data_IF_852074326848
#
_entry.id   IF_852074326848
#
_cell.length_a   1.000
_cell.length_b   1.000
_cell.length_c   1.000
_cell.angle_alpha   90.00
_cell.angle_beta   90.00
_cell.angle_gamma   90.00
#
_symmetry.space_group_name_H-M   'P 1'
#
loop_
_entity.id
_entity.type
_entity.pdbx_description
1 polymer ?
#
# COMPACT_ATOMS: atom_id res chain seq x y z
N UNK A 1 -37.11 -38.44 68.86
CA UNK A 1 -36.77 -37.40 70.24
C UNK A 1 -35.25 -37.72 69.93
N UNK A 2 -34.25 -35.86 69.93
CA UNK A 2 -32.92 -35.47 70.27
C UNK A 2 -32.30 -35.59 69.16
N UNK A 3 -31.40 -34.18 68.74
CA UNK A 3 -30.42 -33.33 68.70
C UNK A 3 -29.33 -33.76 68.96
N UNK A 4 -28.80 -32.83 67.63
CA UNK A 4 -27.06 -32.67 68.09
C UNK A 4 -26.09 -33.23 68.17
N UNK A 5 -24.50 -33.35 67.11
CA UNK A 5 -24.28 -32.35 66.85
C UNK A 5 -23.60 -31.70 65.95
N UNK A 6 -22.74 -30.79 65.62
CA UNK A 6 -21.50 -30.70 64.19
C UNK A 6 -20.52 -30.81 64.59
N UNK A 7 -19.31 -30.96 63.62
CA UNK A 7 -18.32 -30.35 63.67
C UNK A 7 -17.68 -30.10 62.04
N UNK A 8 -16.83 -29.44 62.41
CA UNK A 8 -16.78 -28.74 60.52
C UNK A 8 -15.78 -29.34 60.20
N UNK A 9 -15.39 -30.51 59.30
CA UNK A 9 -14.37 -31.01 57.68
C UNK A 9 -13.95 -29.91 56.69
N UNK A 10 -13.21 -29.15 56.62
CA UNK A 10 -13.03 -28.51 55.21
C UNK A 10 -12.16 -29.40 54.71
N UNK A 11 -11.91 -29.79 53.67
CA UNK A 11 -11.00 -30.75 52.75
C UNK A 11 -11.51 -30.61 51.48
N UNK A 12 -11.43 -29.17 50.48
CA UNK A 12 -11.37 -29.24 49.29
C UNK A 12 -10.54 -29.86 48.47
N UNK A 13 -10.64 -31.08 47.99
CA UNK A 13 -10.17 -31.58 46.71
C UNK A 13 -9.42 -30.62 45.37
N UNK A 14 -8.79 -30.64 44.82
CA UNK A 14 -8.03 -30.05 43.47
C UNK A 14 -7.08 -31.10 43.10
N UNK A 15 -7.76 -31.83 42.17
CA UNK A 15 -6.71 -32.74 41.32
C UNK A 15 -6.77 -32.39 39.45
N UNK A 16 -5.41 -31.59 39.10
CA UNK A 16 -5.19 -31.72 37.40
C UNK A 16 -6.47 -30.53 36.87
N UNK A 17 -5.48 -30.37 35.56
CA UNK A 17 -5.06 -30.33 35.10
C UNK A 17 -4.90 -29.10 34.06
N UNK A 18 -3.29 -28.70 34.27
CA UNK A 18 -2.66 -27.49 32.97
C UNK A 18 -3.53 -27.82 31.63
N UNK A 19 -3.79 -26.78 31.69
CA UNK A 19 -3.64 -25.98 30.11
C UNK A 19 -3.49 -25.23 29.89
N UNK A 20 -2.66 -25.39 29.61
CA UNK A 20 -1.79 -23.73 28.32
C UNK A 20 -2.55 -23.74 27.65
N UNK A 21 -4.14 -22.59 27.44
CA UNK A 21 -4.63 -22.52 26.39
C UNK A 21 -3.12 -21.94 24.95
N UNK A 22 -2.55 -22.81 24.93
CA UNK A 22 -1.55 -22.24 23.53
C UNK A 22 -2.28 -21.41 22.34
N UNK A 23 -2.28 -19.81 22.49
CA UNK A 23 -2.78 -19.32 21.58
C UNK A 23 -2.21 -20.06 20.27
N UNK A 24 -2.95 -20.42 19.03
CA UNK A 24 -2.74 -20.90 17.80
C UNK A 24 -2.90 -19.45 17.14
N UNK A 25 -1.51 -18.89 17.37
CA UNK A 25 -1.27 -17.54 16.59
C UNK A 25 -1.21 -18.17 14.84
N UNK A 26 -2.21 -18.50 14.17
CA UNK A 26 -2.33 -18.25 13.01
C UNK A 26 -1.72 -17.22 12.13
N UNK A 27 -0.09 -17.95 12.27
CA UNK A 27 0.94 -17.54 11.21
C UNK A 27 0.62 -17.70 9.86
N UNK A 28 0.19 -17.23 9.50
CA UNK A 28 -0.07 -16.76 8.15
C UNK A 28 1.08 -15.72 7.51
N UNK A 29 2.25 -16.41 7.67
CA UNK A 29 3.37 -15.05 6.91
C UNK A 29 2.77 -14.13 6.14
N UNK A 30 2.21 -13.03 6.42
CA UNK A 30 1.75 -11.73 5.45
C UNK A 30 2.92 -11.84 4.08
N UNK A 31 2.05 -11.71 3.26
CA UNK A 31 2.65 -11.47 1.66
C UNK A 31 4.17 -10.08 1.92
N UNK A 32 4.87 -9.97 1.68
CA UNK A 32 5.29 -8.36 1.83
C UNK A 32 4.98 -7.48 0.49
N UNK A 33 4.37 -6.54 0.90
CA UNK A 33 3.61 -5.37 0.06
C UNK A 33 4.64 -4.60 -0.22
N UNK A 34 4.46 -4.14 -1.24
CA UNK A 34 6.33 -3.22 -1.60
C UNK A 34 5.24 -2.25 -2.44
N UNK A 35 6.09 -0.99 -2.22
CA UNK A 35 5.83 0.09 -2.81
C UNK A 35 6.72 1.00 -4.05
N UNK A 36 6.22 1.13 -5.11
CA UNK A 36 7.33 1.11 -5.95
C UNK A 36 7.19 3.02 -6.69
N UNK A 37 8.33 2.77 -6.76
CA UNK A 37 8.52 4.83 -7.74
C UNK A 37 8.95 4.42 -8.70
N UNK A 38 8.36 5.14 -9.72
CA UNK A 38 8.84 4.82 -11.53
C UNK A 38 9.11 6.57 -11.28
N UNK A 39 10.54 6.87 -12.36
CA UNK A 39 10.93 7.99 -12.58
C UNK A 39 10.72 8.66 -14.31
N UNK A 40 10.44 9.63 -14.49
CA UNK A 40 10.72 9.93 -15.91
C UNK A 40 11.30 11.50 -16.09
N UNK A 41 12.01 11.80 -17.18
CA UNK A 41 12.47 13.09 -17.94
C UNK A 41 10.74 13.85 -18.20
N UNK A 42 9.85 13.38 -18.70
CA UNK A 42 8.85 14.33 -18.90
C UNK A 42 7.08 13.62 -18.69
N UNK A 43 6.31 14.14 -18.34
CA UNK A 43 5.23 13.22 -17.91
C UNK A 43 4.11 14.73 -18.96
N UNK A 44 3.02 14.21 -18.98
CA UNK A 44 1.90 14.30 -19.53
C UNK A 44 0.36 13.73 -19.07
N UNK A 45 -0.84 14.62 -18.68
CA UNK A 45 -1.60 14.02 -18.61
C UNK A 45 -2.90 14.37 -19.43
N UNK A 46 -3.78 13.30 -20.46
CA UNK A 46 -4.76 13.97 -21.31
C UNK A 46 -5.62 12.88 -21.48
N UNK A 47 -6.62 13.50 -21.88
CA UNK A 47 -7.88 12.50 -21.63
C UNK A 47 -7.58 10.98 -21.56
N UNK A 48 -7.69 11.21 -19.57
CA UNK A 48 -7.54 10.31 -18.68
C UNK A 48 -6.09 8.98 -19.05
N UNK A 49 -5.42 9.65 -19.91
CA UNK A 49 -4.14 8.99 -20.68
C UNK A 49 -2.84 9.56 -19.89
N UNK A 50 -2.20 9.12 -19.09
CA UNK A 50 -1.20 9.21 -18.39
C UNK A 50 0.02 8.80 -19.20
N UNK A 51 0.99 9.94 -19.73
CA UNK A 51 2.14 9.62 -20.41
C UNK A 51 3.57 9.94 -19.69
N UNK A 52 4.16 9.09 -18.54
CA UNK A 52 5.57 9.19 -18.58
C UNK A 52 6.81 8.87 -19.74
N UNK A 53 7.05 10.22 -20.15
CA UNK A 53 8.04 10.63 -21.30
C UNK A 53 9.45 10.07 -20.88
N UNK A 54 10.21 9.24 -21.72
CA UNK A 54 11.59 8.49 -21.10
C UNK A 54 11.39 8.33 -20.00
N UNK A 55 10.63 6.69 -19.59
CA UNK A 55 10.52 6.05 -18.06
C UNK A 55 11.81 5.74 -17.68
N UNK A 56 12.19 5.80 -16.55
CA UNK A 56 13.87 5.19 -16.03
C UNK A 56 13.45 3.61 -16.41
N UNK A 57 14.78 3.17 -16.87
CA UNK A 57 14.25 1.95 -17.18
C UNK A 57 14.65 0.76 -15.52
N UNK A 58 14.60 1.31 -14.72
CA UNK A 58 14.81 0.92 -13.30
C UNK A 58 13.81 1.33 -12.47
N UNK A 59 12.89 0.55 -11.88
CA UNK A 59 11.93 1.23 -10.49
C UNK A 59 12.45 0.34 -9.51
N UNK A 60 12.34 1.93 -8.15
CA UNK A 60 12.71 1.57 -7.39
C UNK A 60 11.16 0.96 -6.26
N UNK A 61 11.81 -0.32 -5.50
CA UNK A 61 10.65 -0.88 -4.73
C UNK A 61 11.50 -1.09 -3.11
N UNK A 62 10.19 -0.54 -2.36
CA UNK A 62 10.77 -0.91 -0.72
C UNK A 62 9.61 -1.25 -0.32
N UNK A 63 9.39 -2.13 1.06
CA UNK A 63 8.20 -2.61 1.76
C UNK A 63 8.57 -1.80 3.32
N UNK A 64 7.39 -1.51 3.81
CA UNK A 64 7.42 -1.34 5.14
C UNK A 64 8.13 -2.03 6.16
N UNK A 65 8.44 -2.06 7.72
CA UNK A 65 7.69 -2.64 8.61
C UNK A 65 6.66 -3.92 8.65
N UNK A 66 7.51 -5.00 9.18
CA UNK A 66 8.70 -5.35 9.74
C UNK A 66 9.97 -5.66 8.47
N UNK A 67 9.37 -6.16 7.10
CA UNK A 67 10.30 -6.63 6.22
C UNK A 67 11.39 -5.33 6.04
N UNK A 68 11.49 -4.26 6.11
CA UNK A 68 11.98 -2.92 5.12
C UNK A 68 13.35 -3.45 4.20
N UNK A 69 12.63 -4.09 3.41
CA UNK A 69 13.42 -5.06 2.06
C UNK A 69 13.32 -3.43 1.14
N UNK A 70 14.40 -2.83 0.37
CA UNK A 70 14.63 -2.26 -0.44
C UNK A 70 15.19 -2.89 -1.97
N UNK A 71 14.83 -2.09 -2.71
CA UNK A 71 15.83 -2.84 -4.31
C UNK A 71 15.10 -1.76 -5.63
N UNK A 72 15.51 -2.65 -6.72
CA UNK A 72 15.45 -1.54 -7.89
C UNK A 72 15.24 -2.90 -8.60
N UNK A 73 14.10 -2.96 -9.66
CA UNK A 73 13.41 -3.82 -10.75
C UNK A 73 13.72 -2.82 -11.90
N UNK A 74 13.90 -3.99 -13.16
CA UNK A 74 13.12 -3.39 -14.45
C UNK A 74 12.23 -2.63 -14.56
N UNK A 75 11.99 -1.94 -15.04
CA UNK A 75 10.79 -1.09 -15.07
C UNK A 75 9.59 -2.14 -16.07
N UNK A 76 10.29 -2.13 -17.34
CA UNK A 76 9.72 -3.79 -17.73
C UNK A 76 8.81 -4.49 -17.27
N UNK A 77 10.09 -5.21 -16.75
CA UNK A 77 9.61 -6.48 -15.66
C UNK A 77 8.19 -5.94 -14.63
N UNK A 78 8.18 -5.32 -13.86
CA UNK A 78 7.09 -4.72 -12.81
C UNK A 78 5.93 -4.68 -14.11
N UNK A 79 6.21 -3.99 -15.52
CA UNK A 79 4.70 -3.74 -16.45
C UNK A 79 4.58 -5.11 -17.19
N UNK A 80 5.18 -5.84 -16.62
CA UNK A 80 5.06 -7.73 -17.52
C UNK A 80 4.69 -8.27 -16.56
N UNK A 81 4.51 -8.45 -15.18
CA UNK A 81 3.82 -8.81 -13.98
C UNK A 81 2.43 -8.14 -13.71
N UNK A 82 2.16 -6.87 -14.36
CA UNK A 82 1.08 -6.05 -13.95
C UNK A 82 0.00 -7.06 -13.55
N UNK A 83 -0.57 -8.09 -14.60
CA UNK A 83 -1.82 -8.79 -14.64
C UNK A 83 -1.15 -10.79 -14.20
N UNK A 84 -0.47 -10.96 -13.51
CA UNK A 84 0.43 -11.98 -13.39
C UNK A 84 0.03 -12.12 -11.61
N UNK A 85 -0.61 -13.13 -11.75
CA UNK A 85 -1.04 -14.22 -10.01
C UNK A 85 -2.16 -13.67 -9.57
N UNK A 86 -2.70 -14.31 -8.60
CA UNK A 86 -4.22 -14.21 -8.16
C UNK A 86 -4.10 -12.50 -7.49
N UNK A 87 -3.35 -12.08 -7.03
CA UNK A 87 -3.56 -10.83 -6.33
C UNK A 87 -2.79 -10.04 -7.33
N UNK A 88 -3.11 -9.31 -8.73
CA UNK A 88 -2.18 -8.50 -9.20
C UNK A 88 -2.95 -7.30 -9.81
N UNK A 89 -2.31 -6.15 -9.98
CA UNK A 89 -2.90 -4.55 -10.52
C UNK A 89 -4.03 -4.60 -11.40
N UNK A 90 -3.77 -5.30 -12.57
CA UNK A 90 -4.83 -5.85 -13.76
C UNK A 90 -6.61 -6.19 -12.77
N UNK A 91 -6.54 -7.03 -11.97
CA UNK A 91 -7.52 -7.20 -11.24
C UNK A 91 -8.07 -5.81 -9.90
N UNK A 92 -7.29 -5.71 -9.54
CA UNK A 92 -6.99 -4.15 -8.12
C UNK A 92 -6.26 -3.43 -8.78
N UNK A 93 -6.39 -2.52 -9.31
CA UNK A 93 -5.85 -1.46 -9.64
C UNK A 93 -5.71 -0.76 -8.41
N UNK A 94 -4.09 -0.41 -8.90
CA UNK A 94 -3.54 0.38 -7.66
C UNK A 94 -3.65 1.94 -7.88
N UNK A 95 -3.43 2.62 -6.26
CA UNK A 95 -3.38 4.13 -6.17
C UNK A 95 -2.34 4.28 -6.67
N UNK A 96 -1.97 5.53 -7.06
CA UNK A 96 -0.63 6.38 -7.52
C UNK A 96 -0.72 7.90 -7.22
N UNK A 97 -0.02 8.40 -6.62
CA UNK A 97 0.51 9.78 -6.52
C UNK A 97 1.51 10.25 -7.48
N UNK A 98 1.29 10.99 -8.26
CA UNK A 98 2.11 11.84 -9.13
C UNK A 98 3.22 13.00 -8.65
N UNK A 99 4.71 13.32 -8.49
CA UNK A 99 5.31 14.07 -8.49
C UNK A 99 5.54 14.88 -9.43
N UNK A 100 5.63 16.33 -9.77
CA UNK A 100 6.20 16.53 -11.10
C UNK A 100 6.93 17.87 -10.01
N UNK A 101 8.21 18.06 -10.67
CA UNK A 101 8.93 19.17 -10.24
C UNK A 101 8.40 20.34 -10.36
N UNK A 102 8.57 21.67 -9.65
CA UNK A 102 7.60 22.82 -10.10
C UNK A 102 8.93 24.04 -9.48
N UNK A 103 9.00 24.71 -9.65
CA UNK A 103 10.17 26.42 -9.49
C UNK A 103 9.93 26.31 -8.06
N UNK A 104 8.61 26.05 -7.68
CA UNK A 104 8.49 26.54 -5.75
C UNK A 104 8.15 25.36 -5.61
N UNK A 105 6.88 24.74 -5.50
CA UNK A 105 6.01 23.90 -5.24
C UNK A 105 5.91 22.48 -6.43
N UNK A 106 5.98 21.33 -6.10
CA UNK A 106 5.57 20.16 -6.39
C UNK A 106 4.00 20.37 -7.01
N UNK A 107 4.13 20.16 -8.25
CA UNK A 107 2.58 19.80 -8.62
C UNK A 107 2.17 18.23 -8.24
N UNK A 108 1.13 17.83 -7.95
CA UNK A 108 0.54 16.69 -7.07
C UNK A 108 -0.89 16.06 -7.96
N UNK A 109 -0.35 15.31 -8.26
CA UNK A 109 -2.11 14.29 -9.07
C UNK A 109 -1.92 12.85 -8.30
N UNK A 110 -3.52 12.30 -7.98
CA UNK A 110 -3.86 11.31 -7.19
C UNK A 110 -4.28 10.80 -8.31
N UNK A 111 -4.26 9.48 -8.66
CA UNK A 111 -4.69 8.55 -10.30
C UNK A 111 -5.04 7.69 -9.12
N UNK A 112 -5.83 6.51 -10.15
CA UNK A 112 -5.44 5.12 -10.39
C UNK A 112 -5.06 4.57 -11.31
N UNK A 113 -3.88 3.53 -11.96
CA UNK A 113 -3.51 3.42 -12.82
C UNK A 113 -3.67 2.12 -13.05
N UNK A 114 -4.26 1.96 -14.40
CA UNK A 114 -4.81 0.74 -15.75
C UNK A 114 -3.73 0.82 -16.71
N UNK A 115 -4.08 -0.36 -17.56
CA UNK A 115 -3.97 -0.91 -18.57
C UNK A 115 -2.22 -0.40 -18.79
N UNK A 116 -1.13 -0.67 -18.65
CA UNK A 116 0.26 -0.21 -18.82
C UNK A 116 1.02 -0.60 -20.31
N UNK A 117 1.21 0.22 -20.65
CA UNK A 117 2.02 -0.15 -21.76
C UNK A 117 3.35 0.71 -22.74
N UNK A 118 4.40 0.42 -22.78
CA UNK A 118 5.81 1.27 -23.21
C UNK A 118 4.78 1.61 -25.07
N UNK A 119 5.60 2.77 -24.97
CA UNK A 119 5.43 3.52 -26.54
C UNK A 119 6.38 4.01 -26.86
N UNK A 120 7.64 3.11 -27.42
CA UNK A 120 8.94 3.38 -27.43
C UNK A 120 9.58 3.66 -25.90
N UNK A 121 9.99 4.63 -25.38
CA UNK A 121 10.87 4.62 -24.31
C UNK A 121 9.38 5.41 -22.86
N UNK A 122 8.11 5.95 -23.52
CA UNK A 122 7.34 6.08 -22.88
C UNK A 122 6.89 5.02 -22.05
N UNK A 123 6.02 5.13 -21.33
CA UNK A 123 5.34 4.59 -20.25
C UNK A 123 3.96 4.89 -20.11
N UNK A 124 2.89 4.24 -20.35
CA UNK A 124 1.82 4.80 -20.77
C UNK A 124 0.27 4.37 -20.01
N UNK A 125 0.00 5.40 -19.39
CA UNK A 125 -1.16 4.16 -18.35
C UNK A 125 -2.77 5.06 -18.68
N UNK A 126 -3.40 4.19 -18.47
CA UNK A 126 -4.84 4.61 -18.52
C UNK A 126 -4.94 4.70 -17.10
N UNK A 127 -5.68 5.97 -16.52
CA UNK A 127 -6.19 6.39 -15.82
C UNK A 127 -7.10 7.13 -15.17
N UNK A 128 -7.75 7.07 -14.13
CA UNK A 128 -8.82 7.60 -13.54
C UNK A 128 -7.82 8.53 -12.39
N UNK A 129 -8.23 10.26 -12.44
CA UNK A 129 -7.91 11.06 -11.82
C UNK A 129 -8.55 11.09 -10.15
N UNK A 130 -8.21 10.70 -9.17
CA UNK A 130 -8.96 11.19 -7.89
C UNK A 130 -8.61 12.77 -7.49
N UNK A 131 -7.63 13.13 -7.41
CA UNK A 131 -7.19 14.18 -7.41
C UNK A 131 -6.26 15.26 -7.73
N UNK A 132 -6.68 16.39 -8.39
CA UNK A 132 -5.27 17.30 -9.38
C UNK A 132 -5.94 17.58 -10.57
N UNK A 133 -5.50 18.22 -11.21
CA UNK A 133 -5.90 18.66 -12.73
C UNK A 133 -5.83 17.85 -13.77
N UNK A 134 -7.11 17.26 -14.44
CA UNK A 134 -6.91 16.39 -15.48
C UNK A 134 -5.70 16.59 -16.93
N UNK A 135 -5.06 17.72 -16.68
CA UNK A 135 -4.61 18.08 -18.09
C UNK A 135 -3.47 18.43 -17.24
N UNK A 136 -1.96 18.03 -17.32
CA UNK A 136 -1.22 18.16 -16.81
C UNK A 136 -0.30 18.41 -17.95
N UNK A 137 0.90 18.97 -17.99
CA UNK A 137 2.39 19.05 -18.45
C UNK A 137 3.63 19.12 -17.66
N UNK A 138 4.50 18.36 -17.68
CA UNK A 138 5.65 18.78 -16.89
C UNK A 138 7.12 18.33 -17.14
N UNK A 139 8.31 18.68 -16.57
CA UNK A 139 9.49 17.70 -16.45
C UNK A 139 10.06 17.50 -14.79
N UNK A 140 10.98 16.51 -15.09
CA UNK A 140 10.97 15.56 -14.02
C UNK A 140 10.07 15.26 -13.12
N UNK A 141 9.40 13.81 -13.08
CA UNK A 141 8.55 13.14 -12.39
C UNK A 141 8.85 12.14 -11.84
N UNK A 142 7.82 11.87 -10.74
CA UNK A 142 7.76 10.60 -9.77
C UNK A 142 7.09 10.37 -9.32
N UNK A 143 6.14 8.98 -9.86
CA UNK A 143 5.43 8.39 -10.04
C UNK A 143 5.33 7.08 -8.75
N UNK A 144 4.75 7.53 -7.37
CA UNK A 144 4.58 6.30 -6.04
C UNK A 144 3.43 5.43 -6.55
N UNK A 145 3.70 4.30 -6.40
CA UNK A 145 2.44 3.25 -6.81
C UNK A 145 2.80 2.34 -5.29
N UNK A 146 1.00 2.59 -4.77
CA UNK A 146 0.66 1.82 -3.99
C UNK A 146 0.00 0.40 -3.93
N UNK A 147 0.74 -0.55 -3.16
CA UNK A 147 0.21 -1.95 -3.55
C UNK A 147 -1.68 -2.16 -2.71
N UNK A 148 -2.61 -2.14 -3.20
CA UNK A 148 -3.97 -2.71 -2.49
C UNK A 148 -4.52 -2.41 -1.03
N UNK A 149 -4.83 -1.19 -1.10
CA UNK A 149 -5.46 -1.00 0.35
C UNK A 149 -6.63 -2.21 0.11
N UNK A 150 -7.09 -3.30 0.99
CA UNK A 150 -7.97 -3.93 1.35
C UNK A 150 -9.37 -3.33 1.86
N UNK A 151 -10.28 -3.27 1.43
CA UNK A 151 -11.49 -2.81 2.11
C UNK A 151 -11.77 -3.53 3.03
N UNK A 152 -11.21 -3.59 3.99
CA UNK A 152 -11.16 -4.71 4.98
C UNK A 152 -9.53 -4.18 6.18
N UNK A 153 -8.22 -3.62 6.02
CA UNK A 153 -7.48 -3.37 6.69
C UNK A 153 -7.79 -1.64 7.09
N UNK A 154 -8.40 -1.66 8.46
CA UNK A 154 -8.31 -0.47 9.42
C UNK A 154 -7.16 0.28 9.47
N UNK A 155 -5.94 -0.01 9.05
CA UNK A 155 -4.98 0.51 8.89
C UNK A 155 -4.24 0.27 7.83
N UNK A 156 -4.06 0.27 6.61
CA UNK A 156 -3.42 0.83 5.41
C UNK A 156 -2.91 2.53 6.10
N UNK A 157 -1.59 2.86 6.71
CA UNK A 157 -1.17 3.25 7.43
C UNK A 157 -0.55 4.69 6.34
N UNK A 158 -0.86 4.63 5.38
CA UNK A 158 -1.40 5.63 4.03
C UNK A 158 -2.60 6.46 4.07
N UNK A 159 -3.56 5.57 4.14
CA UNK A 159 -5.56 5.58 4.01
C UNK A 159 -5.42 6.35 5.70
N UNK A 160 -5.08 6.20 6.69
CA UNK A 160 -5.69 6.57 7.87
C UNK A 160 -4.68 8.07 8.46
N UNK A 161 -3.37 8.09 8.14
CA UNK A 161 -2.67 9.18 7.75
C UNK A 161 -2.68 10.45 7.22
N UNK A 162 -3.27 10.23 5.94
CA UNK A 162 -3.91 10.89 4.69
C UNK A 162 -4.73 11.92 5.93
N UNK A 163 -5.80 11.55 6.46
CA UNK A 163 -6.93 12.34 7.07
C UNK A 163 -6.48 12.87 8.20
N UNK A 164 -5.23 12.74 8.52
CA UNK A 164 -5.01 13.41 9.80
C UNK A 164 -3.68 14.45 9.87
N UNK A 165 -3.09 13.94 9.03
CA UNK A 165 -1.64 15.12 8.29
C UNK A 165 -1.76 15.93 7.50
N UNK A 166 -2.42 15.96 6.55
CA UNK A 166 -3.26 17.28 5.85
C UNK A 166 -3.83 18.68 7.05
N UNK A 167 -4.38 18.58 7.56
CA UNK A 167 -4.57 19.09 8.78
C UNK A 167 -3.49 19.62 9.84
N UNK A 168 -2.26 19.13 10.18
CA UNK A 168 -1.21 20.15 10.57
C UNK A 168 0.18 20.02 9.75
N UNK A 169 0.00 20.14 8.23
CA UNK A 169 0.98 20.91 7.56
C UNK A 169 0.98 21.75 6.76
N UNK A 170 -0.09 22.01 6.47
CA UNK A 170 -0.43 23.24 5.50
C UNK A 170 -0.97 25.01 7.30
N UNK A 171 -0.35 24.83 8.02
CA UNK A 171 -0.47 25.35 8.82
C UNK A 171 0.85 26.20 9.51
N UNK A 172 1.82 26.32 8.73
CA UNK A 172 2.55 27.43 9.08
C UNK A 172 3.32 28.31 7.87
#
# INVERSE_FOLDING_TARGET
MKRREMLAGIGASVLLAGGLAAQENDDKKKAVEYLFVQKSETVSLKDDVLTLGKVDPSTLFFSDRPDRIVGQAPTAKVIDHWGVGNDNFEADPPNATLSIAGEKEPTLLVVVLMAPRFEGENLVYDVKVLEGDKTIEGEECSLFIDIIGMPRTPFSYAGAARRGVRRSIYRY
#
